data_IF_850181149501
#
_entry.id   IF_850181149501
#
_cell.length_a   1.000
_cell.length_b   1.000
_cell.length_c   1.000
_cell.angle_alpha   90.00
_cell.angle_beta   90.00
_cell.angle_gamma   90.00
#
_symmetry.space_group_name_H-M   'P 1'
#
loop_
_entity.id
_entity.type
_entity.pdbx_description
1 polymer ?
#
# COMPACT_ATOMS: atom_id res chain seq x y z
N UNK A 1 -16.25 56.17 -14.36
CA UNK A 1 -17.06 55.07 -13.86
C UNK A 1 -16.35 54.01 -14.42
N UNK A 2 -16.03 53.01 -14.06
CA UNK A 2 -15.28 51.44 -14.16
C UNK A 2 -16.24 50.14 -12.94
N UNK A 3 -16.48 49.80 -14.15
CA UNK A 3 -16.84 48.53 -13.19
C UNK A 3 -16.21 47.71 -12.26
N UNK A 4 -16.95 47.06 -11.50
CA UNK A 4 -15.84 46.21 -10.69
C UNK A 4 -16.40 44.79 -11.30
N UNK A 5 -15.33 44.07 -11.52
CA UNK A 5 -15.40 42.94 -12.02
C UNK A 5 -14.70 41.86 -10.83
N UNK A 6 -15.70 41.40 -9.58
CA UNK A 6 -15.77 40.25 -8.64
C UNK A 6 -15.78 39.13 -9.12
N UNK A 7 -14.50 38.40 -10.21
CA UNK A 7 -14.51 36.95 -10.50
C UNK A 7 -13.24 36.85 -10.11
N UNK A 8 -12.45 36.44 -8.75
CA UNK A 8 -11.30 35.56 -8.79
C UNK A 8 -11.48 34.58 -7.06
N UNK A 9 -12.29 33.82 -6.83
CA UNK A 9 -12.55 32.87 -5.60
C UNK A 9 -12.91 31.97 -5.40
N UNK A 10 -13.05 31.55 -7.03
CA UNK A 10 -13.89 29.82 -7.02
C UNK A 10 -12.72 28.98 -7.47
N UNK A 11 -11.57 29.20 -7.58
CA UNK A 11 -10.67 28.34 -7.96
C UNK A 11 -9.50 27.74 -6.74
N UNK A 12 -10.25 27.50 -5.62
CA UNK A 12 -9.11 26.55 -4.33
C UNK A 12 -9.75 25.36 -3.83
N UNK A 13 -11.15 24.82 -4.81
CA UNK A 13 -11.88 23.40 -4.87
C UNK A 13 -11.67 22.33 -5.28
N UNK A 14 -10.06 22.30 -6.24
CA UNK A 14 -9.73 21.39 -6.41
C UNK A 14 -8.55 20.45 -6.03
N UNK A 15 -8.14 21.00 -4.54
CA UNK A 15 -6.90 19.92 -4.44
C UNK A 15 -7.84 18.79 -3.32
N UNK A 16 -8.96 19.16 -3.18
CA UNK A 16 -9.41 17.94 -1.95
C UNK A 16 -9.83 16.60 -3.20
N UNK A 17 -9.55 15.79 -4.19
CA UNK A 17 -9.05 14.14 -4.01
C UNK A 17 -8.03 13.51 -3.38
N UNK A 18 -7.22 14.33 -2.79
CA UNK A 18 -6.17 13.01 -1.72
C UNK A 18 -7.23 12.98 -0.80
N UNK A 19 -7.78 13.45 0.01
CA UNK A 19 -8.21 13.18 1.46
C UNK A 19 -8.93 12.54 1.70
N UNK A 20 -9.91 11.50 0.66
CA UNK A 20 -10.70 10.56 0.92
C UNK A 20 -10.11 9.05 0.70
N UNK A 21 -9.32 8.96 0.99
CA UNK A 21 -9.05 7.47 -0.02
C UNK A 21 -8.99 6.42 1.86
N UNK A 22 -10.06 5.68 1.75
CA UNK A 22 -9.77 4.64 3.58
C UNK A 22 -8.58 4.63 4.07
N UNK A 23 -8.26 4.33 4.72
CA UNK A 23 -6.65 3.94 5.49
C UNK A 23 -6.57 2.49 4.67
N UNK A 24 -5.86 1.96 4.51
CA UNK A 24 -5.39 0.53 3.50
C UNK A 24 -5.56 -0.60 4.55
N UNK A 25 -5.16 -0.62 6.14
CA UNK A 25 -5.69 -1.39 7.01
C UNK A 25 -7.47 -1.36 7.21
N UNK A 26 -8.14 -0.44 7.31
CA UNK A 26 -9.81 -0.10 7.01
C UNK A 26 -10.42 -1.54 6.05
N UNK A 27 -9.97 -1.96 4.93
CA UNK A 27 -10.64 -2.98 4.42
C UNK A 27 -10.32 -4.86 4.81
N UNK A 28 -8.66 -4.86 4.80
CA UNK A 28 -8.56 -5.52 5.75
C UNK A 28 -9.02 -6.24 6.86
N UNK A 29 -9.64 -5.08 7.97
CA UNK A 29 -9.94 -5.23 8.95
C UNK A 29 -11.90 -5.46 8.92
N UNK A 30 -12.23 -5.39 7.64
CA UNK A 30 -13.80 -5.25 7.46
C UNK A 30 -13.74 -6.63 6.95
N UNK A 31 -12.34 -7.43 6.24
CA UNK A 31 -12.65 -9.12 6.19
C UNK A 31 -12.76 -9.88 7.26
N UNK A 32 -12.06 -9.37 8.41
CA UNK A 32 -11.66 -10.14 9.86
C UNK A 32 -13.17 -10.50 10.48
N UNK A 33 -13.37 -12.02 10.55
CA UNK A 33 -14.49 -12.40 11.66
C UNK A 33 -15.31 -11.58 12.91
N UNK A 34 -16.67 -11.45 12.77
CA UNK A 34 -16.91 -11.21 14.06
C UNK A 34 -16.30 -11.11 15.46
N UNK A 35 -15.90 -12.56 15.49
CA UNK A 35 -15.47 -12.83 16.73
C UNK A 35 -13.62 -12.77 17.06
N UNK A 36 -12.81 -12.56 16.25
CA UNK A 36 -11.91 -12.22 15.72
C UNK A 36 -11.38 -10.38 16.34
N UNK A 37 -12.13 -9.54 15.84
CA UNK A 37 -12.98 -7.73 16.16
C UNK A 37 -13.57 -7.88 17.21
N UNK A 38 -13.87 -8.69 17.76
CA UNK A 38 -15.06 -8.88 19.00
C UNK A 38 -13.67 -9.14 20.13
N UNK A 39 -12.50 -9.75 19.96
CA UNK A 39 -11.45 -10.39 20.58
C UNK A 39 -10.70 -8.72 20.95
N UNK A 40 -10.44 -8.46 19.34
CA UNK A 40 -9.41 -6.90 19.48
C UNK A 40 -9.90 -6.00 19.48
N UNK A 41 -11.46 -5.94 20.23
CA UNK A 41 -11.79 -4.68 20.81
C UNK A 41 -11.92 -4.87 22.58
N UNK A 42 -11.37 -6.15 22.75
CA UNK A 42 -10.97 -5.93 24.41
C UNK A 42 -10.03 -4.73 25.18
N UNK A 43 -9.08 -4.80 24.13
CA UNK A 43 -7.81 -4.16 23.97
C UNK A 43 -8.22 -2.62 23.90
N UNK A 44 -8.14 -1.38 24.84
CA UNK A 44 -8.18 -0.08 25.30
C UNK A 44 -7.59 0.88 24.25
N UNK A 45 -6.23 0.15 23.63
CA UNK A 45 -5.54 0.17 22.62
C UNK A 45 -5.87 -0.02 21.31
N UNK A 46 -6.17 -0.97 20.95
CA UNK A 46 -6.52 -1.22 19.77
C UNK A 46 -8.06 -0.18 19.22
N UNK A 47 -8.84 -0.37 20.39
CA UNK A 47 -10.31 0.76 20.18
C UNK A 47 -9.53 2.18 19.71
N UNK A 48 -8.51 2.62 20.43
CA UNK A 48 -8.15 4.01 19.94
C UNK A 48 -7.80 3.89 19.01
N UNK A 49 -7.00 2.95 18.52
CA UNK A 49 -6.23 3.08 17.52
C UNK A 49 -7.22 2.93 15.95
N UNK A 50 -8.20 1.81 15.97
CA UNK A 50 -8.92 1.86 15.56
C UNK A 50 -9.65 3.18 14.70
N UNK A 51 -10.26 3.57 16.17
CA UNK A 51 -11.24 5.08 16.49
C UNK A 51 -10.35 6.50 15.40
N UNK A 52 -8.80 6.40 15.77
CA UNK A 52 -8.32 7.12 14.85
C UNK A 52 -8.14 7.05 13.17
N UNK A 53 -8.13 5.82 12.68
CA UNK A 53 -7.77 5.54 11.51
C UNK A 53 -9.55 5.57 11.05
N UNK A 54 -10.74 5.58 11.48
CA UNK A 54 -11.60 6.26 11.02
C UNK A 54 -11.59 7.71 10.48
N UNK A 55 -13.12 7.83 9.45
CA UNK A 55 -13.02 8.90 8.72
C UNK A 55 -13.58 9.95 10.10
N UNK A 56 -13.57 11.38 9.42
CA UNK A 56 -14.37 12.44 10.34
C UNK A 56 -15.37 12.05 10.50
N UNK A 57 -16.79 11.97 10.15
CA UNK A 57 -18.06 11.31 10.08
C UNK A 57 -18.53 10.29 11.10
N UNK A 58 -17.35 9.17 10.68
CA UNK A 58 -17.37 7.66 11.20
C UNK A 58 -16.86 8.55 12.77
N UNK A 59 -16.07 8.85 12.98
CA UNK A 59 -15.39 9.41 14.10
C UNK A 59 -16.46 10.37 15.17
N UNK A 60 -17.10 11.39 14.26
CA UNK A 60 -18.38 11.56 15.32
C UNK A 60 -19.74 10.92 15.74
N UNK A 61 -19.70 9.99 14.55
CA UNK A 61 -20.93 9.34 15.14
C UNK A 61 -20.62 8.36 16.22
N UNK A 62 -19.43 7.75 16.42
CA UNK A 62 -18.96 7.31 17.35
C UNK A 62 -18.89 7.90 18.79
N UNK A 63 -18.71 9.19 18.17
CA UNK A 63 -18.06 10.03 19.74
C UNK A 63 -19.80 10.48 19.93
N UNK A 64 -20.63 10.65 19.45
CA UNK A 64 -21.50 10.88 19.71
C UNK A 64 -22.68 9.46 20.41
N UNK A 65 -22.19 8.52 19.84
CA UNK A 65 -22.64 7.37 20.72
C UNK A 65 -22.10 6.56 21.64
N UNK A 66 -20.96 7.33 21.97
CA UNK A 66 -20.28 6.55 23.02
C UNK A 66 -20.81 6.91 24.55
N UNK A 67 -20.96 8.07 24.56
CA UNK A 67 -21.75 8.54 26.30
C UNK A 67 -23.20 8.04 26.15
N UNK A 68 -23.79 7.75 25.14
CA UNK A 68 -25.68 7.01 25.20
C UNK A 68 -25.67 6.02 25.87
N UNK A 69 -26.54 5.89 26.98
CA UNK A 69 -26.89 4.94 27.58
C UNK A 69 -27.80 4.09 27.01
N UNK A 70 -28.60 4.28 26.05
CA UNK A 70 -29.90 3.85 25.21
C UNK A 70 -29.50 3.99 23.84
N UNK A 71 -29.82 3.09 22.87
CA UNK A 71 -29.74 3.01 21.80
C UNK A 71 -30.85 3.92 21.48
N UNK A 72 -30.39 4.57 19.80
CA UNK A 72 -30.99 5.84 19.48
C UNK A 72 -31.81 5.47 18.28
N UNK A 73 -33.12 5.78 17.63
CA UNK A 73 -33.32 5.70 16.09
C UNK A 73 -32.53 6.23 14.87
N UNK A 74 -32.50 5.04 14.05
CA UNK A 74 -32.21 5.82 12.77
C UNK A 74 -32.46 7.38 12.19
N UNK A 75 -34.20 7.16 12.90
CA UNK A 75 -34.82 8.76 12.17
C UNK A 75 -34.09 9.71 13.10
N UNK A 76 -33.58 10.15 14.01
CA UNK A 76 -33.47 10.87 15.02
C UNK A 76 -31.82 11.10 14.11
N UNK A 77 -30.97 10.60 14.49
CA UNK A 77 -29.71 10.28 13.75
C UNK A 77 -29.60 11.40 12.56
N UNK A 78 -30.59 10.53 11.63
CA UNK A 78 -30.44 10.65 10.52
C UNK A 78 -31.35 12.75 10.38
N UNK A 79 -31.52 12.88 11.26
CA UNK A 79 -32.26 14.66 11.67
C UNK A 79 -30.64 15.30 11.63
N UNK A 80 -29.90 14.68 12.35
CA UNK A 80 -28.40 15.27 12.54
C UNK A 80 -27.34 15.65 11.02
N UNK A 81 -28.03 15.40 9.93
CA UNK A 81 -26.93 15.18 9.07
C UNK A 81 -28.17 15.82 7.95
N UNK A 82 -27.14 16.91 6.84
CA UNK A 82 -27.71 18.06 5.95
C UNK A 82 -28.66 17.04 5.12
N UNK A 83 -29.22 17.30 4.17
CA UNK A 83 -30.10 15.96 3.30
C UNK A 83 -28.62 15.52 1.47
N UNK A 84 -27.84 17.14 1.53
CA UNK A 84 -27.19 16.51 1.09
C UNK A 84 -25.65 15.71 0.62
N UNK A 85 -25.51 15.69 2.37
CA UNK A 85 -24.61 14.28 2.45
C UNK A 85 -25.03 13.07 2.88
N UNK A 86 -26.41 12.82 2.96
CA UNK A 86 -27.18 11.59 2.99
C UNK A 86 -26.16 10.26 2.55
N UNK A 87 -25.65 10.48 1.63
CA UNK A 87 -24.78 9.41 1.27
C UNK A 87 -23.96 9.17 2.29
N UNK A 88 -22.82 10.30 2.27
CA UNK A 88 -21.64 9.96 2.77
C UNK A 88 -22.01 9.38 4.50
N UNK A 89 -23.05 9.22 5.20
CA UNK A 89 -23.72 9.59 6.21
C UNK A 89 -24.17 7.92 6.11
N UNK A 90 -24.84 7.73 5.14
CA UNK A 90 -25.19 6.03 4.64
C UNK A 90 -24.18 4.79 4.78
N UNK A 91 -22.71 5.70 3.84
CA UNK A 91 -21.31 4.98 3.62
C UNK A 91 -20.46 4.83 4.86
N UNK A 92 -20.80 5.65 5.88
CA UNK A 92 -20.04 5.65 7.22
C UNK A 92 -20.70 4.74 7.93
N UNK A 93 -22.15 4.18 8.07
CA UNK A 93 -22.87 4.02 8.64
C UNK A 93 -22.88 2.14 8.41
N UNK A 94 -22.50 1.90 6.82
CA UNK A 94 -21.99 0.78 6.44
C UNK A 94 -20.47 0.07 6.64
N UNK A 95 -19.65 1.04 6.53
CA UNK A 95 -18.18 1.04 7.14
C UNK A 95 -18.22 0.98 8.48
N UNK A 96 -18.81 1.62 9.33
CA UNK A 96 -18.74 0.68 10.97
C UNK A 96 -19.60 -0.13 11.44
N UNK A 97 -21.02 -0.62 10.84
CA UNK A 97 -21.85 -2.03 10.40
C UNK A 97 -20.52 -2.89 10.01
N UNK A 98 -19.52 -3.03 8.97
CA UNK A 98 -18.72 -3.86 8.82
C UNK A 98 -17.65 -4.05 9.57
N UNK A 99 -17.22 -3.47 10.10
CA UNK A 99 -16.27 -3.26 11.27
C UNK A 99 -16.86 -3.39 12.64
N UNK A 100 -18.48 -4.33 12.96
CA UNK A 100 -18.85 -4.28 14.10
C UNK A 100 -18.71 -3.54 14.83
N UNK A 101 -18.79 -2.10 15.15
CA UNK A 101 -18.67 -0.88 15.55
C UNK A 101 -19.87 -0.91 16.21
N UNK A 102 -21.29 -0.77 14.96
CA UNK A 102 -22.04 -0.22 15.44
C UNK A 102 -23.24 -1.18 15.01
N UNK A 103 -24.37 -1.93 15.56
CA UNK A 103 -25.26 -2.56 15.66
C UNK A 103 -26.48 -1.56 14.96
N UNK A 104 -27.07 -2.41 13.78
CA UNK A 104 -28.24 -1.60 13.81
C UNK A 104 -29.20 -2.81 13.34
N UNK A 105 -29.85 -2.59 14.24
CA UNK A 105 -31.39 -3.52 14.09
C UNK A 105 -32.87 -2.30 14.41
N UNK A 106 -32.59 -1.67 13.53
CA UNK A 106 -33.93 -0.50 14.03
C UNK A 106 -33.75 0.58 14.50
N UNK A 107 -32.56 -0.03 15.97
CA UNK A 107 -31.75 1.32 16.55
C UNK A 107 -30.96 1.10 16.43
N UNK A 108 -29.96 2.36 16.44
CA UNK A 108 -28.37 2.17 16.76
C UNK A 108 -27.50 2.37 17.90
N UNK A 109 -26.96 0.75 17.74
CA UNK A 109 -26.32 0.89 19.66
C UNK A 109 -24.44 0.50 19.04
N UNK A 110 -23.74 1.46 19.79
CA UNK A 110 -22.22 0.63 19.69
C UNK A 110 -21.83 -0.88 20.32
N UNK A 111 -21.17 -1.87 20.19
CA UNK A 111 -21.00 -3.00 20.29
C UNK A 111 -20.71 -2.82 21.86
N UNK A 112 -20.79 -3.46 22.34
CA UNK A 112 -20.71 -3.28 24.19
C UNK A 112 -19.34 -3.19 24.08
N UNK A 113 -18.45 -4.20 23.85
CA UNK A 113 -16.86 -4.52 24.12
C UNK A 113 -16.13 -2.97 23.90
N UNK A 114 -16.50 -2.96 22.62
CA UNK A 114 -16.16 -1.32 22.07
C UNK A 114 -16.24 -0.32 22.70
N UNK A 115 -17.54 -0.04 23.39
CA UNK A 115 -17.93 1.37 23.59
C UNK A 115 -17.03 0.98 24.96
N UNK A 116 -16.95 -0.34 25.94
CA UNK A 116 -16.21 -0.01 27.02
C UNK A 116 -14.93 0.46 27.04
N UNK A 117 -14.27 -0.74 26.17
CA UNK A 117 -12.91 -0.37 25.80
C UNK A 117 -12.18 0.71 25.59
N UNK A 118 -13.29 1.71 24.73
CA UNK A 118 -12.54 3.01 23.96
C UNK A 118 -13.14 3.93 24.85
N UNK A 119 -14.24 3.92 26.17
CA UNK A 119 -14.44 4.90 26.81
C UNK A 119 -12.96 4.76 28.26
N UNK A 120 -12.77 3.53 28.57
CA UNK A 120 -11.03 2.92 29.02
C UNK A 120 -9.74 3.49 28.23
N UNK A 121 -10.38 3.45 27.13
CA UNK A 121 -8.70 4.58 26.40
C UNK A 121 -9.10 5.53 26.66
N UNK A 122 -10.03 6.91 26.41
CA UNK A 122 -9.98 8.07 26.69
C UNK A 122 -9.66 8.64 28.31
N UNK A 123 -10.87 7.59 29.09
CA UNK A 123 -10.61 8.50 30.42
C UNK A 123 -9.24 7.78 31.14
N UNK A 124 -8.45 7.22 30.95
CA UNK A 124 -7.51 6.28 31.36
C UNK A 124 -7.28 5.37 32.05
N UNK A 125 -8.95 5.11 32.09
CA UNK A 125 -9.23 3.63 32.83
C UNK A 125 -8.72 2.64 32.19
N UNK A 126 -8.44 2.25 31.42
CA UNK A 126 -7.60 0.81 30.93
C UNK A 126 -6.86 -0.36 31.97
N UNK A 127 -7.15 -1.61 31.47
CA UNK A 127 -6.40 -2.54 31.97
C UNK A 127 -4.66 -1.98 32.47
N UNK A 128 -4.09 -2.42 33.05
CA UNK A 128 -2.84 -2.31 33.39
C UNK A 128 -2.07 -2.93 32.22
N UNK A 129 -1.34 -2.83 31.27
CA UNK A 129 -0.43 -2.98 30.20
C UNK A 129 -1.16 -2.82 28.93
N UNK A 130 -1.92 -2.41 28.55
CA UNK A 130 -2.71 -2.21 27.44
C UNK A 130 -2.22 -1.10 26.40
N UNK A 131 -1.70 -0.15 27.27
CA UNK A 131 -0.56 0.40 26.22
C UNK A 131 0.95 0.39 26.57
N UNK A 132 1.19 -0.53 26.74
CA UNK A 132 2.71 -1.37 27.15
C UNK A 132 2.96 -0.55 28.74
N UNK A 133 3.76 -1.54 29.58
CA UNK A 133 4.34 -1.13 30.54
C UNK A 133 5.70 -0.16 30.45
N UNK A 134 5.43 0.74 30.97
CA UNK A 134 6.59 1.58 31.01
C UNK A 134 7.57 1.15 32.09
N UNK A 135 9.00 1.41 31.37
CA UNK A 135 9.93 0.44 32.38
C UNK A 135 10.55 1.70 33.14
N UNK A 136 10.89 1.95 34.71
CA UNK A 136 11.35 2.40 35.43
C UNK A 136 12.45 3.45 34.95
N UNK A 137 12.57 4.69 35.65
CA UNK A 137 14.00 5.45 34.53
C UNK A 137 14.93 4.93 35.58
N UNK A 138 16.20 4.27 34.44
CA UNK A 138 17.28 3.61 35.09
C UNK A 138 18.29 5.33 34.94
N UNK A 139 18.59 5.59 36.24
CA UNK A 139 20.10 7.32 36.15
C UNK A 139 21.09 6.55 35.20
N UNK A 140 21.18 5.36 35.43
CA UNK A 140 23.08 4.77 34.83
C UNK A 140 23.23 4.66 33.25
N UNK A 141 21.73 4.16 32.93
CA UNK A 141 21.47 3.82 31.49
C UNK A 141 20.63 4.66 31.03
N UNK A 142 20.35 6.22 30.45
CA UNK A 142 19.36 6.78 29.72
C UNK A 142 18.87 6.32 28.73
N UNK A 143 17.79 5.98 28.65
CA UNK A 143 16.69 5.74 27.26
C UNK A 143 17.64 6.36 25.75
N UNK A 144 17.24 5.90 24.69
CA UNK A 144 18.12 6.94 24.18
C UNK A 144 16.95 7.76 23.40
N UNK A 145 17.74 9.25 23.10
CA UNK A 145 17.00 10.71 22.48
C UNK A 145 16.17 9.93 21.12
N UNK A 146 15.20 10.70 21.08
CA UNK A 146 14.07 11.47 20.04
C UNK A 146 15.21 11.35 18.47
N UNK A 147 16.16 12.37 18.63
CA UNK A 147 16.69 12.18 17.49
C UNK A 147 17.58 10.74 16.85
N UNK A 148 18.25 10.22 18.40
CA UNK A 148 18.45 9.22 17.82
C UNK A 148 17.62 7.99 17.39
N UNK A 149 16.40 7.94 18.11
CA UNK A 149 15.40 6.84 17.69
C UNK A 149 14.88 6.91 16.27
N UNK A 150 14.98 8.56 15.80
CA UNK A 150 14.71 8.90 14.62
C UNK A 150 15.71 8.43 13.36
N UNK A 151 16.92 8.26 13.57
CA UNK A 151 17.93 8.32 12.79
C UNK A 151 17.87 6.66 12.70
N UNK A 152 17.94 5.67 14.10
CA UNK A 152 17.80 4.81 13.77
C UNK A 152 16.54 3.94 12.93
N UNK A 153 15.40 4.68 13.08
CA UNK A 153 14.24 4.42 11.83
C UNK A 153 14.55 4.41 10.77
N UNK A 154 15.17 5.83 10.74
CA UNK A 154 15.52 5.93 9.20
C UNK A 154 16.34 5.21 8.32
N UNK A 155 17.63 4.90 9.39
CA UNK A 155 18.66 4.17 8.60
C UNK A 155 17.91 2.45 8.56
N UNK A 156 17.33 1.83 8.87
CA UNK A 156 16.71 0.32 9.16
C UNK A 156 15.53 0.71 7.74
N UNK A 157 14.73 1.48 7.84
CA UNK A 157 13.73 1.67 6.71
C UNK A 157 14.56 2.31 5.33
N UNK A 158 15.83 2.69 5.38
CA UNK A 158 16.46 3.33 3.99
C UNK A 158 17.52 1.84 3.69
N UNK A 159 17.95 1.42 4.31
CA UNK A 159 18.99 -0.24 4.48
C UNK A 159 17.58 -0.77 3.48
N UNK A 160 16.07 -0.97 3.80
CA UNK A 160 15.80 -2.26 2.89
C UNK A 160 14.93 -1.48 1.68
N UNK A 161 14.78 -0.10 1.42
CA UNK A 161 14.71 0.93 0.27
C UNK A 161 16.04 0.73 -0.41
N UNK A 162 17.04 0.73 -0.21
CA UNK A 162 18.34 0.88 -0.92
C UNK A 162 18.32 -0.37 -1.73
N UNK A 163 18.14 -1.83 -0.84
CA UNK A 163 18.06 -3.28 -1.18
C UNK A 163 17.97 -3.33 -2.31
N UNK A 164 16.80 -3.40 -2.26
CA UNK A 164 15.44 -2.92 -3.14
C UNK A 164 16.09 -2.09 -4.86
N UNK A 165 16.40 -1.31 -4.66
CA UNK A 165 16.77 -0.62 -5.92
C UNK A 165 17.91 -0.97 -6.70
N UNK A 166 19.47 -1.04 -5.16
CA UNK A 166 20.02 -1.60 -6.04
C UNK A 166 20.70 -3.10 -6.10
N UNK A 167 19.84 -4.11 -5.99
CA UNK A 167 19.62 -4.96 -6.59
C UNK A 167 19.93 -5.59 -7.61
N UNK A 168 19.29 -4.22 -8.75
CA UNK A 168 19.22 -4.78 -10.17
C UNK A 168 20.82 -3.69 -10.70
N UNK A 169 21.40 -2.98 -10.11
CA UNK A 169 22.70 -2.25 -10.44
C UNK A 169 23.45 -2.87 -10.44
N UNK A 170 24.32 -4.13 -10.02
CA UNK A 170 25.81 -4.70 -9.68
C UNK A 170 26.28 -4.25 -8.80
N UNK A 171 26.05 -2.95 -8.00
CA UNK A 171 26.80 -3.34 -6.88
C UNK A 171 25.98 -4.09 -5.59
N UNK A 172 26.78 -4.03 -4.67
CA UNK A 172 26.71 -4.59 -3.43
C UNK A 172 26.13 -3.96 -2.71
N UNK A 173 24.58 -3.79 -2.31
CA UNK A 173 24.10 -3.40 -1.00
C UNK A 173 24.21 -3.90 0.21
N UNK A 174 24.04 -3.05 1.31
CA UNK A 174 24.14 -3.69 2.34
C UNK A 174 22.78 -4.36 2.56
N UNK A 175 22.89 -5.60 3.22
CA UNK A 175 22.00 -6.70 3.00
C UNK A 175 20.88 -6.52 4.56
N UNK A 176 19.90 -6.92 3.94
CA UNK A 176 18.69 -6.92 5.08
C UNK A 176 18.94 -8.27 5.90
N UNK A 177 18.27 -8.08 7.15
CA UNK A 177 17.82 -9.41 7.99
C UNK A 177 17.47 -10.38 6.66
N UNK A 178 17.34 -11.76 7.37
CA UNK A 178 16.69 -12.90 6.73
C UNK A 178 15.30 -12.85 6.58
N UNK A 179 14.85 -12.06 7.92
CA UNK A 179 13.47 -11.79 7.93
C UNK A 179 12.77 -10.60 6.98
N UNK A 180 13.14 -9.80 6.92
CA UNK A 180 12.68 -9.03 5.51
C UNK A 180 13.09 -9.00 4.19
N UNK A 181 13.98 -10.25 4.06
CA UNK A 181 14.72 -10.65 2.81
C UNK A 181 13.17 -11.48 2.35
N UNK A 182 12.76 -12.28 3.59
CA UNK A 182 11.89 -13.65 3.25
C UNK A 182 10.35 -12.78 3.07
N UNK A 183 10.53 -11.88 3.90
CA UNK A 183 8.91 -10.72 3.43
C UNK A 183 8.75 -10.20 2.10
N UNK A 184 10.32 -9.35 1.71
CA UNK A 184 10.03 -9.04 0.22
C UNK A 184 10.19 -9.86 -0.47
N UNK A 185 10.39 -11.13 -0.34
CA UNK A 185 10.20 -12.32 -1.59
C UNK A 185 8.49 -12.72 -1.50
N UNK A 186 8.21 -13.03 -0.48
CA UNK A 186 6.93 -13.66 -0.31
C UNK A 186 5.71 -12.69 -0.63
N UNK A 187 6.07 -11.46 -0.74
CA UNK A 187 4.91 -9.88 -0.85
C UNK A 187 4.96 -10.04 -2.31
N UNK A 188 5.48 -10.68 -3.45
CA UNK A 188 6.35 -10.68 -4.71
C UNK A 188 6.78 -9.41 -4.86
N UNK A 189 7.41 -8.31 -3.86
CA UNK A 189 8.01 -6.85 -4.27
C UNK A 189 9.69 -6.95 -4.81
N UNK A 190 10.05 -8.18 -4.38
CA UNK A 190 11.19 -8.61 -5.17
C UNK A 190 11.03 -10.47 -5.57
N UNK A 191 11.88 -10.95 -6.46
CA UNK A 191 11.87 -12.00 -7.13
C UNK A 191 13.14 -12.55 -6.96
N UNK A 192 13.48 -14.06 -6.93
CA UNK A 192 14.56 -14.60 -7.24
C UNK A 192 14.43 -15.90 -8.99
N UNK A 193 15.27 -15.20 -9.53
CA UNK A 193 14.82 -15.49 -10.51
C UNK A 193 16.78 -17.07 -10.76
N UNK A 194 16.59 -17.86 -10.71
CA UNK A 194 17.20 -18.81 -10.89
C UNK A 194 18.86 -18.96 -10.08
N UNK A 195 18.36 -18.38 -8.79
CA UNK A 195 19.98 -17.99 -8.11
C UNK A 195 20.54 -16.92 -8.05
N UNK A 196 20.16 -16.34 -8.99
CA UNK A 196 20.52 -15.17 -9.14
C UNK A 196 20.13 -13.98 -8.00
N UNK A 197 21.14 -12.68 -7.49
CA UNK A 197 20.75 -12.06 -6.62
C UNK A 197 18.80 -11.48 -6.73
N UNK A 198 18.48 -11.56 -5.79
CA UNK A 198 16.60 -10.51 -5.89
C UNK A 198 16.88 -9.38 -6.45
N UNK A 199 15.93 -9.52 -7.50
CA UNK A 199 15.26 -8.44 -8.43
C UNK A 199 14.05 -7.45 -7.87
N UNK A 200 14.16 -6.64 -8.22
CA UNK A 200 12.70 -5.79 -7.97
C UNK A 200 12.36 -6.28 -9.18
N UNK A 201 10.87 -6.44 -8.73
CA UNK A 201 9.74 -6.56 -9.44
C UNK A 201 8.93 -5.17 -9.86
N UNK A 202 7.89 -5.05 -10.73
CA UNK A 202 6.60 -4.31 -11.45
C UNK A 202 6.32 -3.96 -9.88
N UNK A 203 5.57 -5.09 -9.19
CA UNK A 203 4.74 -4.77 -7.87
C UNK A 203 5.88 -3.94 -6.67
N UNK A 204 6.80 -4.11 -6.69
CA UNK A 204 8.37 -3.55 -5.92
C UNK A 204 8.81 -2.06 -6.54
N UNK A 205 8.63 -2.31 -7.60
CA UNK A 205 8.55 -0.54 -8.27
C UNK A 205 7.49 0.32 -7.84
N UNK A 206 6.31 -0.34 -7.95
CA UNK A 206 5.31 0.68 -7.42
C UNK A 206 5.41 1.05 -6.09
N UNK A 207 5.75 -0.06 -5.23
CA UNK A 207 5.36 0.22 -3.83
C UNK A 207 6.87 1.04 -3.72
N UNK A 208 7.60 1.57 -4.38
CA UNK A 208 8.93 2.46 -4.17
C UNK A 208 8.16 3.90 -4.33
N UNK A 209 7.81 4.26 -5.51
CA UNK A 209 6.59 5.11 -5.65
C UNK A 209 5.41 5.81 -4.60
N UNK A 210 5.21 4.52 -3.58
CA UNK A 210 4.25 5.29 -2.72
C UNK A 210 4.67 5.98 -1.18
N UNK A 211 3.93 7.12 -1.32
CA UNK A 211 4.66 8.00 -0.02
C UNK A 211 4.92 7.14 1.22
N UNK A 212 6.16 7.15 1.83
CA UNK A 212 6.39 6.38 3.38
C UNK A 212 5.56 5.74 4.00
N UNK A 213 4.33 6.42 4.43
CA UNK A 213 3.16 6.34 5.54
C UNK A 213 2.49 4.93 4.54
N UNK A 214 1.83 4.85 3.33
CA UNK A 214 1.47 3.28 2.29
C UNK A 214 2.69 2.26 2.27
N UNK A 215 4.44 2.54 1.98
CA UNK A 215 4.93 1.69 1.82
C UNK A 215 5.23 0.82 3.45
N UNK A 216 4.68 1.59 4.19
CA UNK A 216 4.72 1.13 6.02
C UNK A 216 3.85 0.01 6.02
N UNK A 217 2.49 1.17 5.78
CA UNK A 217 1.18 -0.08 5.77
C UNK A 217 1.06 -1.36 4.82
N UNK A 218 1.75 -1.29 3.36
CA UNK A 218 1.73 -2.27 2.42
C UNK A 218 2.55 -3.34 3.01
N UNK A 219 3.62 -2.98 3.49
CA UNK A 219 4.37 -3.95 4.32
C UNK A 219 4.70 -4.64 5.56
N UNK A 220 3.72 -4.33 6.06
CA UNK A 220 2.59 -4.47 7.17
C UNK A 220 1.79 -5.10 6.96
N UNK A 221 0.63 -5.02 6.05
CA UNK A 221 -0.10 -5.79 5.59
C UNK A 221 -0.10 -7.59 5.31
N UNK A 222 1.15 -7.38 4.39
CA UNK A 222 2.04 -8.52 4.08
C UNK A 222 2.40 -9.17 5.26
N UNK A 223 3.14 -8.40 6.43
CA UNK A 223 3.43 -9.46 6.98
C UNK A 223 2.09 -9.79 7.92
N UNK A 224 0.76 -9.71 7.75
CA UNK A 224 -0.21 -10.31 8.68
C UNK A 224 -0.96 -10.86 7.67
N UNK A 225 -0.37 -11.12 5.99
CA UNK A 225 -0.88 -12.44 5.71
C UNK A 225 -0.09 -13.28 5.93
N UNK A 226 1.30 -13.22 6.15
CA UNK A 226 2.59 -13.99 6.52
C UNK A 226 2.07 -14.98 8.38
N UNK A 227 1.73 -14.08 9.09
CA UNK A 227 1.42 -14.16 10.24
C UNK A 227 0.62 -15.93 10.61
N UNK A 228 -0.57 -15.99 9.39
CA UNK A 228 -1.31 -17.21 9.78
C UNK A 228 -0.52 -17.89 9.19
N UNK A 229 0.62 -18.16 8.35
CA UNK A 229 1.67 -19.28 7.90
C UNK A 229 2.60 -19.55 9.03
N UNK A 230 2.99 -18.31 9.69
CA UNK A 230 3.77 -18.68 10.86
C UNK A 230 2.94 -18.96 11.92
N UNK A 231 1.99 -19.21 12.00
CA UNK A 231 1.28 -19.88 13.04
C UNK A 231 1.05 -19.08 14.55
N UNK A 232 0.53 -17.67 13.99
CA UNK A 232 0.82 -16.54 15.09
C UNK A 232 -0.70 -15.80 15.14
N UNK A 233 -0.74 -15.81 16.05
CA UNK A 233 -2.25 -15.24 16.31
C UNK A 233 -2.39 -13.66 15.89
N UNK A 234 -3.27 -13.81 14.57
CA UNK A 234 -3.08 -12.63 13.54
C UNK A 234 -3.89 -11.51 14.73
N UNK A 235 -4.80 -11.52 16.18
CA UNK A 235 -5.49 -10.57 16.91
C UNK A 235 -4.15 -10.16 17.56
N UNK A 236 -3.38 -11.11 18.26
CA UNK A 236 -2.13 -10.29 18.95
C UNK A 236 -1.20 -9.60 18.29
N UNK A 237 -1.08 -10.05 16.79
CA UNK A 237 -0.22 -9.20 16.10
C UNK A 237 -1.14 -7.95 15.79
N UNK A 238 -1.73 -7.88 15.48
CA UNK A 238 -2.60 -6.66 15.61
C UNK A 238 -2.73 -6.02 16.44
N UNK A 239 -3.15 -6.78 17.87
CA UNK A 239 -3.03 -5.72 19.08
C UNK A 239 -1.79 -5.17 19.60
N UNK A 240 -0.59 -6.02 18.86
CA UNK A 240 0.68 -5.22 18.98
C UNK A 240 1.07 -3.89 18.32
N UNK A 241 0.55 -4.27 17.18
CA UNK A 241 0.46 -2.90 16.16
C UNK A 241 -0.55 -1.97 16.96
N UNK A 242 -1.08 -1.92 17.41
CA UNK A 242 -2.07 -0.80 17.72
C UNK A 242 -1.74 -0.20 18.67
N UNK A 243 -0.74 -1.34 20.09
CA UNK A 243 -0.52 -1.16 21.43
C UNK A 243 1.02 0.34 20.89
N UNK A 244 1.96 -0.32 19.84
CA UNK A 244 2.71 0.45 19.25
C UNK A 244 2.18 1.98 19.36
N UNK A 245 1.00 1.94 18.00
CA UNK A 245 1.04 3.15 17.66
C UNK A 245 0.13 4.32 18.79
N UNK A 246 0.02 3.73 19.96
CA UNK A 246 -0.35 4.66 21.42
C UNK A 246 0.82 4.99 22.19
N UNK A 247 1.87 4.04 22.09
CA UNK A 247 2.99 4.06 22.81
C UNK A 247 3.81 5.80 22.72
N UNK A 248 4.10 6.30 23.42
CA UNK A 248 4.66 7.58 23.88
C UNK A 248 6.23 7.84 23.19
N UNK A 249 6.62 8.48 22.28
CA UNK A 249 8.06 8.52 21.41
C UNK A 249 8.79 8.89 22.85
N UNK A 250 10.23 8.18 22.57
CA UNK A 250 11.57 8.54 23.61
C UNK A 250 11.27 7.55 25.12
N UNK A 251 10.25 7.22 25.20
CA UNK A 251 10.13 6.04 26.42
C UNK A 251 10.27 4.86 26.29
N UNK A 252 10.67 4.21 27.11
CA UNK A 252 11.28 2.65 27.35
C UNK A 252 10.05 1.87 27.82
N UNK A 253 9.88 0.26 27.40
CA UNK A 253 8.78 -0.29 27.94
C UNK A 253 9.01 -1.82 28.33
N UNK A 254 8.72 -2.12 29.00
CA UNK A 254 9.42 -3.79 28.99
C UNK A 254 8.91 -4.86 28.67
N UNK A 255 9.48 -5.39 28.46
CA UNK A 255 8.88 -6.93 27.06
C UNK A 255 8.35 -7.98 27.85
N UNK A 256 8.39 -8.13 29.51
CA UNK A 256 7.78 -8.92 30.45
C UNK A 256 6.07 -9.47 30.11
N UNK A 257 5.92 -8.54 30.02
CA UNK A 257 4.37 -8.32 30.08
C UNK A 257 4.11 -8.49 28.04
N UNK A 258 4.71 -9.07 27.67
CA UNK A 258 4.15 -9.08 25.86
C UNK A 258 3.69 -10.62 25.91
N UNK A 259 2.93 -11.13 25.08
CA UNK A 259 2.68 -12.50 24.61
C UNK A 259 3.74 -13.05 24.21
N UNK A 260 3.75 -14.37 23.49
CA UNK A 260 4.88 -15.29 23.70
C UNK A 260 4.71 -14.89 21.72
N UNK A 261 3.50 -14.66 21.03
CA UNK A 261 3.28 -14.39 20.02
C UNK A 261 4.37 -12.91 19.47
N UNK A 262 3.71 -11.75 20.41
CA UNK A 262 4.31 -10.52 20.50
C UNK A 262 6.01 -10.61 20.89
N UNK A 263 6.26 -11.13 21.49
CA UNK A 263 8.04 -11.37 22.46
C UNK A 263 8.53 -11.71 20.76
N UNK A 264 7.95 -12.51 19.40
CA UNK A 264 8.18 -13.71 18.70
C UNK A 264 8.40 -12.27 16.97
N UNK A 265 7.63 -11.40 17.66
CA UNK A 265 7.54 -10.32 16.92
C UNK A 265 9.01 -9.12 16.92
N UNK A 266 9.62 -9.17 18.09
CA UNK A 266 10.44 -8.34 18.62
C UNK A 266 11.49 -8.29 17.82
N UNK A 267 11.92 -9.40 17.02
CA UNK A 267 13.18 -9.65 15.98
C UNK A 267 12.65 -8.92 15.01
N UNK A 268 11.99 -9.23 14.26
CA UNK A 268 11.50 -8.90 12.63
C UNK A 268 10.86 -6.78 13.28
N UNK A 269 10.52 -6.59 13.92
CA UNK A 269 10.11 -5.02 14.17
C UNK A 269 11.38 -4.17 14.88
N UNK A 270 12.24 -4.80 15.11
CA UNK A 270 13.47 -4.24 14.89
C UNK A 270 14.48 -4.20 13.66
N UNK A 271 14.41 -4.97 12.95
CA UNK A 271 14.91 -5.00 11.68
C UNK A 271 14.06 -4.13 11.08
N UNK A 272 12.99 -3.43 10.85
CA UNK A 272 12.15 -2.86 10.32
C UNK A 272 11.90 -1.15 10.84
N UNK A 273 12.88 -1.83 11.92
CA UNK A 273 12.96 0.22 12.52
C UNK A 273 11.51 0.39 13.21
N UNK A 274 10.96 -0.51 13.53
CA UNK A 274 9.59 -0.02 14.19
C UNK A 274 9.87 0.41 15.59
N UNK A 275 10.92 -0.72 16.46
CA UNK A 275 11.40 -0.80 17.85
C UNK A 275 12.61 -0.62 17.69
N UNK A 276 13.04 -0.21 18.98
CA UNK A 276 14.76 -0.15 19.11
C UNK A 276 15.14 -0.55 20.27
N UNK A 277 15.64 -1.50 20.41
CA UNK A 277 16.56 -2.23 21.56
C UNK A 277 17.95 -2.56 21.55
N UNK A 278 18.06 -1.90 22.61
CA UNK A 278 19.96 -2.24 23.55
C UNK A 278 20.56 -2.88 22.69
N UNK A 279 19.62 -4.68 23.00
CA UNK A 279 20.47 -5.60 22.51
C UNK A 279 18.86 -6.49 22.19
N UNK A 280 19.36 -7.85 21.43
CA UNK A 280 17.97 -8.57 21.20
C UNK A 280 17.34 -9.20 22.54
N UNK A 281 18.24 -9.54 23.46
CA UNK A 281 17.99 -10.32 24.54
C UNK A 281 17.79 -9.00 25.71
N UNK A 282 17.34 -7.71 25.25
CA UNK A 282 16.61 -6.90 26.21
C UNK A 282 15.21 -6.97 26.69
N UNK A 283 15.14 -6.87 28.14
CA UNK A 283 13.94 -6.84 28.49
C UNK A 283 13.05 -5.63 28.44
N UNK A 284 13.83 -4.75 27.49
CA UNK A 284 13.35 -3.26 27.05
C UNK A 284 13.31 -2.98 25.83
N UNK A 285 12.39 -2.16 25.25
CA UNK A 285 12.18 -1.34 23.81
C UNK A 285 11.53 -0.50 23.96
N UNK A 286 12.03 0.34 22.83
CA UNK A 286 11.50 2.07 22.71
C UNK A 286 10.68 1.70 21.43
N UNK A 287 9.38 2.31 21.00
CA UNK A 287 9.34 2.72 19.98
C UNK A 287 9.17 3.82 18.84
N UNK A 288 9.71 3.77 17.64
CA UNK A 288 10.18 4.48 16.90
C UNK A 288 9.42 5.32 16.66
N UNK A 289 9.24 6.60 15.57
CA UNK A 289 8.18 7.44 14.97
C UNK A 289 7.38 6.81 13.96
N UNK A 290 7.81 5.64 13.51
CA UNK A 290 7.54 4.51 12.29
C UNK A 290 6.12 4.19 12.80
N UNK A 291 6.88 3.49 14.12
CA UNK A 291 5.63 2.73 15.28
C UNK A 291 4.52 3.51 15.53
N UNK A 292 4.96 4.65 16.32
CA UNK A 292 4.08 5.57 16.92
C UNK A 292 3.23 6.50 15.92
N UNK A 293 3.27 6.62 14.72
CA UNK A 293 2.47 7.34 13.56
C UNK A 293 1.92 6.59 12.92
N UNK A 294 1.56 5.21 12.87
CA UNK A 294 1.10 3.82 12.02
C UNK A 294 -0.63 4.44 12.54
N UNK A 295 -1.26 4.98 12.99
CA UNK A 295 -2.79 5.29 13.08
C UNK A 295 -2.69 6.64 13.36
N UNK A 296 -1.69 7.48 12.87
CA UNK A 296 -1.58 9.33 12.77
C UNK A 296 -1.54 9.73 11.49
N UNK A 297 -2.14 10.96 11.19
CA UNK A 297 -2.07 11.43 9.53
C UNK A 297 -0.44 12.20 9.63
N UNK A 298 0.44 12.26 11.04
CA UNK A 298 1.42 12.75 11.19
C UNK A 298 2.38 11.93 10.27
N UNK A 299 3.43 12.43 9.73
CA UNK A 299 4.75 12.38 8.77
C UNK A 299 5.39 10.90 9.89
N UNK A 300 5.43 10.24 9.03
CA UNK A 300 6.11 8.96 9.87
C UNK A 300 7.60 8.70 9.92
N UNK A 301 8.42 9.50 9.26
CA UNK A 301 9.22 9.68 9.28
C UNK A 301 10.10 11.10 9.45
N UNK A 302 11.24 11.64 9.71
CA UNK A 302 11.30 12.46 10.38
C UNK A 302 12.11 13.27 9.16
N UNK A 303 12.01 14.54 8.91
CA UNK A 303 12.44 15.21 7.68
C UNK A 303 13.45 15.26 8.56
N UNK A 304 14.83 15.22 7.75
CA UNK A 304 16.30 15.25 7.86
C UNK A 304 16.32 16.31 8.68
N UNK A 305 16.81 16.65 9.90
CA UNK A 305 17.38 17.37 10.52
C UNK A 305 18.71 18.19 10.50
N UNK A 306 19.09 18.96 9.66
CA UNK A 306 20.48 19.42 9.32
C UNK A 306 20.40 20.13 7.93
N UNK A 307 19.60 19.36 6.82
CA UNK A 307 19.21 20.67 5.80
C UNK A 307 17.50 20.45 5.61
N UNK A 308 17.00 21.64 6.97
CA UNK A 308 15.82 21.39 7.32
C UNK A 308 15.07 22.44 6.48
N UNK A 309 14.18 22.03 5.68
CA UNK A 309 13.44 21.90 4.66
C UNK A 309 13.30 21.81 3.10
N UNK A 310 14.34 20.99 2.79
CA UNK A 310 14.39 20.81 1.32
C UNK A 310 13.66 19.71 0.66
N UNK A 311 13.86 18.76 2.14
CA UNK A 311 12.85 17.38 1.55
C UNK A 311 11.16 17.12 1.74
N UNK A 312 10.67 18.25 2.35
CA UNK A 312 9.13 18.39 1.92
C UNK A 312 9.31 19.62 0.84
N UNK A 313 10.01 20.17 0.25
CA UNK A 313 10.17 20.85 -1.10
C UNK A 313 10.25 20.03 -2.39
N UNK A 314 9.60 19.75 -2.90
CA UNK A 314 9.85 19.17 -4.22
C UNK A 314 11.34 19.09 -4.89
N UNK A 315 11.91 18.60 -5.60
CA UNK A 315 13.76 18.47 -5.62
C UNK A 315 13.55 18.28 -7.36
N UNK A 316 12.28 17.77 -8.25
CA UNK A 316 12.00 17.37 -9.41
C UNK A 316 11.87 18.73 -10.27
N UNK A 317 12.54 19.12 -11.24
CA UNK A 317 12.63 19.67 -12.31
C UNK A 317 11.80 19.21 -13.71
N UNK A 318 11.22 18.89 -14.28
CA UNK A 318 10.45 18.75 -15.64
C UNK A 318 10.79 20.18 -16.93
N UNK A 319 11.38 19.48 -17.97
CA UNK A 319 11.31 20.44 -19.14
C UNK A 319 10.78 19.79 -20.03
N UNK A 320 9.94 20.27 -21.05
CA UNK A 320 9.30 19.95 -22.03
C UNK A 320 10.15 19.11 -23.43
N UNK A 321 11.15 19.09 -23.00
CA UNK A 321 12.42 18.64 -23.97
C UNK A 321 12.80 16.71 -23.06
N UNK A 322 12.11 16.78 -22.28
CA UNK A 322 12.14 15.39 -21.38
C UNK A 322 13.14 15.23 -20.58
N UNK A 323 13.80 16.56 -20.47
CA UNK A 323 15.22 16.72 -19.31
C UNK A 323 14.63 16.79 -17.93
N UNK A 324 15.15 15.79 -16.93
CA UNK A 324 14.86 15.46 -15.37
C UNK A 324 15.89 16.22 -14.50
N UNK A 325 15.48 17.44 -13.92
CA UNK A 325 16.94 17.72 -12.97
C UNK A 325 16.29 17.43 -11.70
N UNK A 326 17.12 16.80 -10.51
CA UNK A 326 16.88 16.22 -9.54
C UNK A 326 18.26 17.69 -8.40
N UNK A 327 17.28 17.90 -7.95
CA UNK A 327 18.34 18.92 -6.76
C UNK A 327 17.98 17.82 -5.45
N UNK A 328 18.64 16.79 -5.14
CA UNK A 328 19.16 15.88 -3.87
C UNK A 328 20.52 15.65 -3.91
N UNK A 329 20.35 15.76 -2.48
CA UNK A 329 22.08 14.80 -2.08
C UNK A 329 21.89 13.36 -1.58
N UNK A 330 19.86 13.37 -1.80
CA UNK A 330 20.05 11.70 -1.11
C UNK A 330 19.92 10.74 -2.10
N UNK A 331 20.71 9.69 -1.58
CA UNK A 331 21.24 8.46 -2.52
C UNK A 331 20.19 7.85 -2.89
N UNK A 332 19.00 7.29 -2.24
CA UNK A 332 17.75 6.64 -2.29
C UNK A 332 16.82 7.31 -3.37
N UNK A 333 16.72 8.68 -3.22
CA UNK A 333 15.78 9.46 -4.29
C UNK A 333 16.66 9.40 -5.52
N UNK A 334 17.83 9.55 -5.53
CA UNK A 334 18.84 9.04 -7.12
C UNK A 334 18.69 8.14 -7.38
N UNK A 335 18.31 6.95 -6.73
CA UNK A 335 18.27 5.65 -7.24
C UNK A 335 16.94 4.81 -7.65
N UNK A 336 16.15 5.72 -6.69
CA UNK A 336 14.64 5.42 -7.51
C UNK A 336 14.26 6.22 -8.81
N UNK A 337 14.60 7.55 -9.03
CA UNK A 337 14.38 8.14 -10.17
C UNK A 337 15.41 7.23 -11.37
N UNK A 338 16.22 6.34 -11.11
CA UNK A 338 17.38 5.97 -12.33
C UNK A 338 16.71 4.51 -12.67
N UNK A 339 15.96 3.75 -11.88
CA UNK A 339 15.17 3.09 -12.43
C UNK A 339 14.26 3.23 -13.93
N UNK A 340 13.67 4.81 -13.49
CA UNK A 340 12.69 5.35 -14.96
C UNK A 340 13.53 6.10 -15.33
N UNK A 341 14.28 6.99 -15.20
CA UNK A 341 15.15 8.06 -15.83
C UNK A 341 16.72 7.38 -16.22
N UNK A 342 17.39 7.55 -17.45
CA UNK A 342 18.29 7.04 -17.77
C UNK A 342 19.67 8.38 -17.43
N UNK A 343 20.08 8.44 -16.36
CA UNK A 343 21.47 9.44 -16.36
C UNK A 343 22.19 9.60 -17.24
N UNK A 344 22.62 10.50 -17.76
CA UNK A 344 24.22 10.96 -18.71
C UNK A 344 25.21 11.27 -17.94
N UNK A 345 26.24 10.87 -17.78
CA UNK A 345 27.74 10.85 -17.20
C UNK A 345 28.25 12.21 -16.73
N UNK A 346 27.39 13.53 -17.29
CA UNK A 346 28.22 14.49 -17.08
C UNK A 346 27.08 15.47 -16.42
N UNK A 347 26.54 15.44 -15.22
CA UNK A 347 25.36 16.21 -14.52
C UNK A 347 24.17 15.66 -15.02
N UNK A 348 22.99 15.33 -14.25
CA UNK A 348 22.29 14.82 -14.05
C UNK A 348 21.07 15.60 -15.41
N UNK A 349 21.16 14.72 -16.51
CA UNK A 349 20.01 15.39 -17.32
C UNK A 349 19.18 14.12 -18.34
N UNK A 350 17.83 14.34 -18.55
CA UNK A 350 17.38 14.07 -19.42
C UNK A 350 16.64 12.16 -18.88
N UNK A 351 15.64 12.05 -19.22
CA UNK A 351 15.09 10.96 -19.46
C UNK A 351 15.02 10.45 -20.70
N UNK A 352 15.52 9.05 -20.93
CA UNK A 352 15.22 8.45 -21.99
C UNK A 352 14.39 7.08 -21.18
N UNK A 353 13.32 6.65 -20.53
CA UNK A 353 12.64 5.87 -20.07
C UNK A 353 13.25 5.07 -20.90
N UNK A 354 13.40 3.37 -19.48
CA UNK A 354 14.23 2.64 -20.37
C UNK A 354 13.17 1.20 -21.09
N UNK A 355 13.98 0.63 -21.96
CA UNK A 355 12.92 0.20 -22.75
C UNK A 355 12.46 -1.61 -22.16
N UNK A 356 13.14 -1.66 -20.91
CA UNK A 356 12.66 -2.76 -19.65
C UNK A 356 12.21 -2.92 -18.82
N UNK A 357 11.24 -2.81 -18.58
CA UNK A 357 10.38 -2.59 -17.35
C UNK A 357 9.69 -4.07 -17.39
N UNK A 358 9.64 -5.04 -16.31
CA UNK A 358 8.92 -6.30 -16.27
C UNK A 358 7.25 -5.88 -16.67
N UNK A 359 6.82 -6.74 -17.10
CA UNK A 359 5.27 -7.26 -17.67
C UNK A 359 3.87 -7.06 -17.31
N UNK A 360 4.41 -6.61 -16.25
CA UNK A 360 2.70 -6.78 -15.24
C UNK A 360 2.46 -5.42 -14.96
N UNK A 361 1.67 -4.37 -15.14
CA UNK A 361 0.52 -3.91 -14.71
C UNK A 361 0.01 -2.36 -15.19
N UNK A 362 -1.23 -2.56 -15.24
CA UNK A 362 -2.43 -1.13 -16.10
C UNK A 362 -1.82 -0.09 -15.35
N UNK A 363 -0.83 0.61 -14.35
CA UNK A 363 -1.08 1.22 -13.38
C UNK A 363 0.33 2.38 -13.34
N UNK A 364 1.40 1.80 -14.09
CA UNK A 364 2.79 2.01 -13.77
C UNK A 364 2.66 3.86 -14.14
N UNK A 365 1.98 4.53 -14.98
CA UNK A 365 2.03 5.61 -15.78
C UNK A 365 1.36 6.68 -14.75
N UNK A 366 0.34 6.30 -14.32
CA UNK A 366 -0.24 7.30 -13.49
C UNK A 366 0.41 7.20 -11.83
N UNK A 367 0.82 6.57 -11.22
CA UNK A 367 2.18 6.23 -10.87
C UNK A 367 3.26 7.11 -10.73
N UNK A 368 3.69 7.47 -11.62
CA UNK A 368 5.06 7.73 -11.65
C UNK A 368 4.78 9.13 -12.41
N UNK A 369 3.45 9.38 -12.92
CA UNK A 369 2.86 11.35 -13.12
C UNK A 369 2.73 11.77 -11.50
N UNK A 370 1.89 10.67 -10.83
CA UNK A 370 1.90 11.38 -9.82
C UNK A 370 3.26 11.52 -8.59
N UNK A 371 3.88 10.59 -8.77
CA UNK A 371 5.59 10.49 -8.30
C UNK A 371 5.98 11.78 -8.55
N UNK A 372 6.52 12.01 -9.70
CA UNK A 372 6.18 13.62 -10.05
C UNK A 372 5.92 14.53 -10.08
N UNK A 373 4.58 14.76 -9.77
CA UNK A 373 3.69 15.72 -9.46
C UNK A 373 4.25 16.15 -7.95
N UNK A 374 4.14 14.47 -6.68
CA UNK A 374 4.47 14.57 -5.41
C UNK A 374 5.20 15.46 -5.53
N UNK A 375 6.68 15.34 -5.49
CA UNK A 375 7.73 15.51 -5.76
C UNK A 375 8.74 17.13 -6.34
N UNK A 376 7.34 17.14 -7.74
CA UNK A 376 7.62 18.36 -8.45
C UNK A 376 8.04 19.66 -7.72
N UNK A 377 9.47 20.65 -7.75
CA UNK A 377 10.02 21.67 -6.93
C UNK A 377 8.94 22.64 -6.67
N UNK A 378 9.19 23.61 -6.00
CA UNK A 378 8.30 24.84 -5.95
C UNK A 378 7.94 25.72 -6.90
N UNK A 379 9.24 25.78 -7.85
CA UNK A 379 9.29 26.73 -9.11
C UNK A 379 8.40 25.86 -10.14
N UNK A 380 8.03 24.48 -10.19
CA UNK A 380 6.84 24.22 -11.62
C UNK A 380 5.73 24.23 -11.09
N UNK A 381 5.17 25.00 -9.58
CA UNK A 381 3.63 24.86 -9.24
C UNK A 381 3.61 25.92 -10.08
N UNK A 382 4.05 26.91 -10.22
CA UNK A 382 3.72 28.22 -11.00
C UNK A 382 2.98 28.18 -12.49
N UNK A 383 3.40 26.67 -12.88
CA UNK A 383 3.13 26.21 -14.31
C UNK A 383 1.57 25.65 -14.18
N UNK A 384 0.71 25.39 -15.19
CA UNK A 384 -0.09 24.88 -15.76
C UNK A 384 -0.39 24.24 -16.58
N UNK A 385 -0.59 22.60 -16.84
CA UNK A 385 -0.11 21.65 -15.98
C UNK A 385 1.44 21.87 -15.59
N UNK A 386 1.30 21.21 -14.09
CA UNK A 386 2.22 21.00 -13.05
C UNK A 386 3.14 20.27 -13.97
N UNK A 387 3.34 18.99 -14.57
CA UNK A 387 4.10 18.46 -15.81
C UNK A 387 4.06 18.89 -16.84
N UNK A 388 4.66 19.26 -18.15
CA UNK A 388 4.46 18.92 -18.97
C UNK A 388 3.84 18.35 -20.30
N UNK A 389 3.11 18.81 -20.67
CA UNK A 389 1.83 17.78 -21.67
C UNK A 389 2.53 16.63 -22.44
N UNK A 390 3.66 16.98 -22.94
CA UNK A 390 4.81 16.16 -23.33
C UNK A 390 5.25 15.30 -22.90
N UNK A 391 5.56 15.18 -21.59
CA UNK A 391 5.76 14.39 -20.80
C UNK A 391 5.11 13.47 -20.56
N UNK A 392 3.67 13.74 -19.71
CA UNK A 392 2.58 12.98 -19.44
C UNK A 392 1.99 12.25 -20.71
N UNK A 393 1.92 12.59 -22.16
CA UNK A 393 1.27 12.07 -23.08
C UNK A 393 2.82 10.86 -23.56
N UNK A 394 4.32 11.24 -23.10
CA UNK A 394 5.03 10.15 -23.48
C UNK A 394 4.83 9.15 -22.38
N UNK A 395 5.12 9.19 -21.64
CA UNK A 395 4.56 8.40 -20.65
C UNK A 395 3.31 7.72 -20.59
N UNK A 396 2.02 8.11 -20.66
CA UNK A 396 1.13 7.48 -21.85
C UNK A 396 1.30 6.51 -22.68
N UNK A 397 1.92 7.05 -23.92
CA UNK A 397 2.27 6.18 -25.06
C UNK A 397 3.54 5.38 -24.37
N UNK A 398 4.14 5.08 -23.96
CA UNK A 398 4.63 3.67 -23.29
C UNK A 398 4.14 2.90 -23.03
N UNK A 399 3.56 3.45 -21.74
CA UNK A 399 1.97 2.09 -21.52
C UNK A 399 1.16 1.43 -22.59
N UNK A 400 0.97 2.56 -24.00
CA UNK A 400 0.22 1.73 -24.81
C UNK A 400 1.22 1.00 -25.84
N UNK A 401 2.12 1.35 -26.05
CA UNK A 401 3.60 0.60 -26.36
C UNK A 401 3.88 -0.94 -25.82
N UNK A 402 3.73 -1.02 -24.49
CA UNK A 402 3.88 -2.01 -23.31
C UNK A 402 2.73 -2.96 -23.82
N UNK A 403 1.49 -2.37 -23.60
CA UNK A 403 0.53 -3.63 -24.18
C UNK A 403 0.26 -3.83 -25.45
N UNK A 404 1.05 -3.57 -26.35
CA UNK A 404 0.69 -4.12 -27.98
C UNK A 404 1.74 -5.26 -28.02
N UNK A 405 2.11 -5.88 -27.22
CA UNK A 405 1.92 -7.53 -27.59
C UNK A 405 1.33 -8.33 -26.06
N UNK A 406 0.29 -8.74 -26.96
CA UNK A 406 -0.44 -9.69 -26.08
C UNK A 406 -0.10 -11.14 -26.19
N UNK A 407 0.59 -11.56 -25.09
CA UNK A 407 0.57 -13.11 -24.79
C UNK A 407 -0.91 -13.95 -24.09
N UNK A 408 -1.64 -14.90 -25.23
CA UNK A 408 -2.69 -16.02 -25.24
C UNK A 408 -2.15 -16.82 -25.36
N UNK A 409 -2.49 -17.91 -24.14
CA UNK A 409 -2.37 -19.33 -24.04
C UNK A 409 -3.28 -20.25 -24.92
N UNK A 410 -2.83 -21.03 -25.58
CA UNK A 410 -4.18 -21.94 -26.69
C UNK A 410 -3.02 -23.19 -27.11
N UNK A 411 -4.23 -23.30 -28.22
CA UNK A 411 -3.96 -24.92 -28.95
C UNK A 411 -3.08 -24.32 -30.73
N UNK A 412 -2.59 -24.77 -30.68
CA UNK A 412 -1.72 -24.77 -32.48
C UNK A 412 -2.45 -26.13 -32.85
N UNK A 413 -2.75 -25.94 -34.00
CA UNK A 413 -3.84 -27.21 -34.66
C UNK A 413 -3.00 -27.09 -36.65
N UNK A 414 -2.52 -28.19 -36.31
CA UNK A 414 -1.11 -28.10 -37.37
C UNK A 414 -1.66 -29.35 -38.39
N UNK A 415 -2.31 -30.55 -37.87
CA UNK A 415 -2.34 -31.74 -38.54
C UNK A 415 -3.90 -32.17 -39.24
N UNK A 416 -3.99 -31.74 -40.64
CA UNK A 416 -4.63 -32.04 -41.22
C UNK A 416 -5.07 -32.97 -42.16
N UNK A 417 -5.51 -33.73 -42.47
CA UNK A 417 -5.73 -34.58 -43.52
C UNK A 417 -5.78 -34.47 -45.00
N UNK A 418 -6.47 -33.00 -45.35
CA UNK A 418 -6.66 -32.63 -46.33
C UNK A 418 -7.09 -31.15 -46.38
N UNK A 419 -6.85 -30.07 -47.25
CA UNK A 419 -7.33 -28.76 -47.42
C UNK A 419 -9.01 -28.64 -47.11
N UNK A 420 -9.62 -29.54 -47.35
CA UNK A 420 -11.16 -29.60 -46.92
C UNK A 420 -11.69 -29.84 -45.78
N UNK A 421 -10.57 -30.38 -45.46
CA UNK A 421 -10.31 -31.18 -43.72
C UNK A 421 -10.60 -29.44 -42.77
N UNK A 422 -9.39 -29.20 -43.29
CA UNK A 422 -8.61 -27.46 -42.84
C UNK A 422 -9.53 -26.65 -42.43
N UNK A 423 -10.44 -26.81 -43.83
CA UNK A 423 -11.37 -24.80 -43.66
C UNK A 423 -12.34 -25.52 -43.66
N UNK A 424 -13.39 -27.07 -42.79
CA UNK A 424 -14.03 -27.07 -42.26
C UNK A 424 -13.87 -27.23 -40.69
N UNK A 425 -13.17 -27.53 -40.19
CA UNK A 425 -12.40 -27.17 -38.87
C UNK A 425 -12.36 -25.98 -38.12
N UNK A 426 -11.64 -24.94 -39.27
CA UNK A 426 -11.43 -23.70 -39.66
C UNK A 426 -12.38 -23.17 -39.22
N UNK A 427 -13.75 -23.36 -40.30
CA UNK A 427 -15.18 -22.71 -40.03
C UNK A 427 -16.43 -22.68 -38.79
N UNK A 428 -15.57 -23.80 -38.73
CA UNK A 428 -16.44 -24.32 -36.96
C UNK A 428 -15.72 -23.90 -36.18
N UNK A 429 -14.70 -23.53 -36.11
CA UNK A 429 -13.53 -22.58 -34.80
C UNK A 429 -14.13 -21.25 -34.80
N UNK A 430 -14.34 -20.83 -36.29
CA UNK A 430 -14.76 -20.17 -36.21
C UNK A 430 -16.29 -19.16 -35.96
N UNK A 431 -16.91 -20.30 -36.00
CA UNK A 431 -18.68 -20.30 -35.93
C UNK A 431 -18.53 -20.17 -34.23
N UNK A 432 -17.38 -20.20 -33.42
CA UNK A 432 -17.42 -20.63 -32.02
C UNK A 432 -16.76 -18.91 -31.24
N UNK A 433 -15.72 -18.57 -32.14
CA UNK A 433 -15.55 -17.23 -31.69
C UNK A 433 -13.81 -17.47 -31.23
N UNK A 434 -13.32 -18.86 -31.51
CA UNK A 434 -12.35 -19.21 -30.84
C UNK A 434 -10.75 -19.26 -31.59
N UNK A 435 -10.82 -18.71 -32.66
CA UNK A 435 -9.63 -18.38 -33.26
C UNK A 435 -9.07 -17.47 -33.63
N UNK A 436 -7.66 -17.52 -32.41
CA UNK A 436 -6.81 -16.12 -32.18
C UNK A 436 -6.05 -15.64 -33.60
N UNK A 437 -5.59 -16.76 -34.45
CA UNK A 437 -4.35 -16.85 -35.81
C UNK A 437 -4.71 -18.31 -36.57
N UNK A 438 -5.08 -17.74 -37.79
CA UNK A 438 -4.89 -18.69 -39.09
C UNK A 438 -4.35 -18.27 -40.08
N UNK A 439 -3.16 -19.68 -40.78
CA UNK A 439 -2.30 -19.48 -41.81
C UNK A 439 -2.60 -20.64 -42.90
N UNK A 440 -3.91 -20.25 -43.97
CA UNK A 440 -4.33 -20.84 -44.48
C UNK A 440 -2.99 -21.49 -45.68
N UNK A 441 -2.33 -20.85 -46.06
CA UNK A 441 -0.67 -21.28 -46.88
C UNK A 441 -0.04 -22.49 -45.96
N UNK A 442 0.27 -22.72 -44.38
CA UNK A 442 0.54 -23.61 -44.05
C UNK A 442 -0.67 -24.82 -43.12
N UNK A 443 -1.90 -24.55 -43.65
CA UNK A 443 -3.11 -25.02 -43.16
C UNK A 443 -2.93 -25.72 -41.46
N UNK A 444 -2.68 -24.07 -40.86
CA UNK A 444 -2.76 -24.35 -39.31
C UNK A 444 -3.31 -22.74 -38.88
N UNK A 445 -3.73 -23.13 -37.71
CA UNK A 445 -4.48 -22.00 -36.59
C UNK A 445 -4.76 -22.37 -35.56
N UNK A 446 -4.34 -21.11 -34.79
CA UNK A 446 -4.35 -21.12 -33.24
C UNK A 446 -5.80 -20.91 -32.35
N UNK A 447 -6.14 -21.49 -31.84
CA UNK A 447 -7.99 -21.43 -30.68
C UNK A 447 -7.21 -20.97 -29.61
N UNK A 448 -7.89 -20.56 -29.17
CA UNK A 448 -8.22 -20.42 -27.50
C UNK A 448 -8.34 -21.53 -26.54
N UNK A 449 -7.88 -21.76 -25.36
CA UNK A 449 -7.97 -23.00 -24.79
C UNK A 449 -9.30 -23.03 -24.12
N UNK A 450 -9.86 -22.02 -24.24
CA UNK A 450 -12.13 -22.21 -23.96
C UNK A 450 -12.18 -23.43 -25.26
N UNK A 451 -12.02 -23.34 -26.37
CA UNK A 451 -12.51 -23.79 -27.32
C UNK A 451 -11.69 -25.44 -28.00
N UNK A 452 -11.29 -25.63 -27.07
CA UNK A 452 -10.33 -27.08 -27.56
C UNK A 452 -11.05 -28.28 -27.36
N UNK A 453 -11.75 -28.28 -25.85
CA UNK A 453 -12.44 -29.64 -26.04
C UNK A 453 -13.86 -29.42 -27.31
N UNK A 454 -13.96 -28.64 -27.62
CA UNK A 454 -15.23 -28.33 -28.20
C UNK A 454 -14.55 -28.66 -29.48
N UNK A 455 -13.37 -28.30 -30.14
CA UNK A 455 -12.75 -28.13 -31.57
C UNK A 455 -12.43 -30.20 -31.18
N UNK A 456 -11.52 -30.66 -30.36
CA UNK A 456 -11.60 -31.91 -30.40
C UNK A 456 -12.54 -32.95 -30.72
N UNK A 457 -13.35 -32.69 -30.39
CA UNK A 457 -14.81 -33.47 -29.78
C UNK A 457 -15.33 -33.56 -31.50
N UNK A 458 -15.63 -32.19 -32.00
CA UNK A 458 -16.24 -31.94 -33.62
C UNK A 458 -15.02 -32.78 -34.58
N UNK A 459 -13.48 -32.89 -33.92
CA UNK A 459 -12.28 -33.64 -34.77
C UNK A 459 -13.15 -35.00 -34.73
N UNK A 460 -12.79 -35.40 -33.74
CA UNK A 460 -13.75 -36.92 -33.01
C UNK A 460 -14.02 -37.76 -33.48
N UNK A 461 -15.92 -36.78 -33.54
CA UNK A 461 -17.02 -36.95 -34.14
C UNK A 461 -16.61 -37.24 -35.78
N UNK A 462 -16.25 -36.77 -36.46
CA UNK A 462 -15.69 -37.00 -37.84
C UNK A 462 -15.06 -37.61 -38.18
N UNK A 463 -13.70 -38.36 -37.27
CA UNK A 463 -12.96 -39.51 -37.63
C UNK A 463 -13.52 -41.01 -37.38
N UNK A 464 -14.38 -40.57 -36.12
CA UNK A 464 -15.16 -42.03 -35.91
C UNK A 464 -16.76 -41.63 -37.36
N UNK A 465 -16.78 -40.85 -37.65
CA UNK A 465 -17.91 -40.82 -38.70
C UNK A 465 -17.47 -41.65 -40.36
N UNK A 466 -16.27 -41.52 -40.22
CA UNK A 466 -15.83 -42.25 -41.41
C UNK A 466 -15.22 -43.30 -41.67
N UNK A 467 -15.54 -44.72 -40.91
CA UNK A 467 -15.72 -46.12 -40.86
C UNK A 467 -16.70 -46.83 -41.30
#
# INVERSE_FOLDING_TARGET
MPSNNTDGVDDIRDLTPVLNKPHALLPFLQLQSATSLSRLYQSPSSCLSIFRLLDSIERQLVMNLLWLESAISLTTMGAWVVQDKKKVYDDALDMLSKLHILHISGKLSLNTTFKTSLRHAITGGGTTGSFGVPAEKDEKRPPMDIEGLDGYALERWETILHFMVSSGTGQTPTRPSQGVLYLLQRSGLMSNQHGSLPQITSAGFQFLLHPPHAQLWDLLLQYLHMAEERQMDLVEVLTFFFMLSTMELGREYLTENLSQTQKAMLDDLRDYGLIWQRRATSRRFSPTRLATTLTSSSPSLPTSTGAASSSQQGFIVLETNYRVYAYTDNPLQTAVLNLFVRALNNGISAAQVCDGYPESSELIDNQIISYLTAHAHPQMRKFNPLIPVTVQDQIRLWELEKERLKSQEGYLYTAFASQADYEFVLDYAKQLDVVLWENNAKRCFFGSLEGHSNIRNFIERRTSGAT
#
